data_IF_518292879871
#
_entry.id   IF_518292879871
#
_cell.length_a   1.000
_cell.length_b   1.000
_cell.length_c   1.000
_cell.angle_alpha   90.00
_cell.angle_beta   90.00
_cell.angle_gamma   90.00
#
_symmetry.space_group_name_H-M   'P 1'
#
loop_
_entity.id
_entity.type
_entity.pdbx_description
1 polymer ?
#
# COMPACT_ATOMS: atom_id res chain seq x y z
N UNK A 1 1.07 32.16 -3.51
CA UNK A 1 1.77 30.96 -2.53
C UNK A 1 1.46 29.91 -1.84
N UNK A 2 1.54 28.81 -2.11
CA UNK A 2 0.47 27.51 -1.40
C UNK A 2 0.19 27.24 -0.12
N UNK A 3 -0.27 26.63 0.67
CA UNK A 3 -0.66 26.56 1.87
C UNK A 3 0.36 26.43 3.26
N UNK A 4 0.87 25.08 2.51
CA UNK A 4 2.44 24.13 3.20
C UNK A 4 2.98 25.80 3.73
N UNK A 5 3.80 26.29 2.09
CA UNK A 5 4.56 27.59 2.05
C UNK A 5 4.16 28.76 3.42
N UNK A 6 3.32 28.73 3.13
CA UNK A 6 2.58 29.92 3.73
C UNK A 6 2.36 29.65 5.80
N UNK A 7 2.09 28.13 5.93
CA UNK A 7 2.28 27.36 7.18
C UNK A 7 3.52 27.62 7.53
N UNK A 8 4.74 26.81 6.57
CA UNK A 8 5.91 26.00 6.94
C UNK A 8 6.49 27.40 6.98
N UNK A 9 6.97 28.35 6.11
CA UNK A 9 7.62 29.13 5.38
C UNK A 9 8.91 29.00 4.69
N UNK A 10 8.32 26.99 4.46
CA UNK A 10 9.69 26.47 3.08
C UNK A 10 9.41 26.69 1.96
N UNK A 11 10.09 27.21 0.86
CA UNK A 11 9.64 27.14 -0.21
C UNK A 11 8.85 26.08 -0.67
N UNK A 12 8.01 25.65 -1.60
CA UNK A 12 8.11 24.41 -2.12
C UNK A 12 9.26 23.71 -2.93
N UNK A 13 9.47 24.14 -3.64
CA UNK A 13 10.48 23.74 -4.66
C UNK A 13 11.94 23.37 -3.55
N UNK A 14 12.17 24.13 -2.53
CA UNK A 14 13.19 23.61 -1.35
C UNK A 14 13.82 22.36 -1.41
N UNK A 15 14.89 22.26 -1.48
CA UNK A 15 15.37 20.72 -1.67
C UNK A 15 15.47 20.34 -0.04
N UNK A 16 14.62 19.89 0.70
CA UNK A 16 14.39 19.52 1.75
C UNK A 16 15.63 17.73 2.16
N UNK A 17 15.25 16.96 1.48
CA UNK A 17 15.97 16.05 1.49
C UNK A 17 16.19 15.26 0.02
N UNK A 18 17.83 14.52 -0.03
CA UNK A 18 18.04 13.84 -1.05
C UNK A 18 18.24 12.29 -0.68
N UNK A 19 17.21 11.48 -1.14
CA UNK A 19 18.00 9.86 -0.97
C UNK A 19 17.99 9.43 -2.70
N UNK A 20 18.88 8.73 -2.23
CA UNK A 20 19.92 7.45 -3.30
C UNK A 20 20.15 8.88 -4.69
N UNK A 21 20.19 9.86 -4.47
CA UNK A 21 20.66 10.95 -5.44
C UNK A 21 18.78 11.30 -6.44
N UNK A 22 18.10 11.16 -5.52
CA UNK A 22 16.95 11.23 -5.83
C UNK A 22 16.30 12.62 -5.22
N UNK A 23 15.67 14.02 -5.63
CA UNK A 23 15.57 15.35 -4.95
C UNK A 23 14.18 15.02 -4.26
N UNK A 24 13.79 15.01 -3.01
CA UNK A 24 12.85 15.45 -2.18
C UNK A 24 12.49 16.83 -1.91
N UNK A 25 11.27 17.49 -2.37
CA UNK A 25 10.58 19.09 -2.15
C UNK A 25 10.17 18.95 -1.15
N UNK A 26 10.50 20.28 -0.73
CA UNK A 26 9.99 20.89 1.15
C UNK A 26 7.95 20.48 0.60
N UNK A 27 7.67 20.90 -0.57
CA UNK A 27 5.92 20.36 -0.74
C UNK A 27 5.83 19.13 -0.76
N UNK A 28 6.84 17.85 -1.49
CA UNK A 28 6.63 16.59 -1.24
C UNK A 28 6.64 15.74 0.00
N UNK A 29 7.38 16.63 0.95
CA UNK A 29 8.19 16.47 2.26
C UNK A 29 6.80 17.14 3.14
N UNK A 30 6.24 18.20 3.26
CA UNK A 30 5.59 19.01 4.28
C UNK A 30 3.96 18.67 3.77
N UNK A 31 3.55 17.84 2.83
CA UNK A 31 2.25 17.22 2.57
C UNK A 31 2.18 15.79 3.60
N UNK A 32 3.31 14.85 3.44
CA UNK A 32 3.20 13.42 4.28
C UNK A 32 3.60 13.82 5.83
N UNK A 33 3.90 15.02 6.33
CA UNK A 33 3.95 16.06 7.52
C UNK A 33 2.38 16.11 7.87
N UNK A 34 2.09 17.11 6.84
CA UNK A 34 0.37 16.92 7.06
C UNK A 34 -0.50 15.96 7.59
N UNK A 35 0.11 14.52 6.59
CA UNK A 35 -0.68 13.58 6.44
C UNK A 35 -1.14 13.32 8.04
N UNK A 36 0.44 12.81 8.30
CA UNK A 36 1.01 12.48 9.36
C UNK A 36 0.31 13.23 11.09
N UNK A 37 0.12 14.26 10.85
CA UNK A 37 -0.33 15.60 11.70
C UNK A 37 -2.19 14.86 11.45
N UNK A 38 -2.88 15.13 10.58
CA UNK A 38 -3.88 14.55 10.44
C UNK A 38 -4.37 13.44 11.36
N UNK A 39 -3.42 12.51 11.09
CA UNK A 39 -3.82 10.89 11.22
C UNK A 39 -3.97 10.78 12.85
N UNK A 40 -2.82 11.44 13.37
CA UNK A 40 -2.63 11.50 15.02
C UNK A 40 -3.89 12.18 15.57
N UNK A 41 -4.12 13.58 14.81
CA UNK A 41 -4.95 14.23 15.78
C UNK A 41 -6.57 13.78 15.66
N UNK A 42 -6.73 12.78 14.63
CA UNK A 42 -7.88 12.20 14.14
C UNK A 42 -7.74 11.23 15.54
N UNK A 43 -7.13 10.79 15.97
CA UNK A 43 -7.22 9.71 17.12
C UNK A 43 -7.04 10.74 18.12
N UNK A 44 -6.20 11.57 18.26
CA UNK A 44 -5.90 11.91 19.64
C UNK A 44 -5.77 13.52 20.02
N UNK A 45 -7.37 14.06 20.31
CA UNK A 45 -7.94 15.28 20.52
C UNK A 45 -6.62 16.27 21.27
N UNK A 46 -6.81 17.33 20.62
CA UNK A 46 -6.06 18.65 21.05
C UNK A 46 -4.30 17.84 21.70
N UNK A 47 -3.65 16.97 20.45
CA UNK A 47 -2.23 16.62 21.16
C UNK A 47 -1.33 17.48 20.75
N UNK A 48 -0.49 16.83 22.30
CA UNK A 48 0.80 18.33 22.68
C UNK A 48 1.48 17.65 21.53
N UNK A 49 2.19 18.24 20.80
CA UNK A 49 2.97 17.84 19.73
C UNK A 49 4.79 17.64 20.46
N UNK A 50 4.77 17.96 21.51
CA UNK A 50 6.08 18.56 22.35
C UNK A 50 5.93 16.87 23.67
N UNK A 51 4.66 16.08 23.81
CA UNK A 51 4.25 15.02 24.27
C UNK A 51 5.29 13.94 24.10
N UNK A 52 5.94 13.17 24.99
CA UNK A 52 7.33 12.02 24.27
C UNK A 52 6.13 11.10 24.39
N UNK A 53 6.57 10.02 22.90
CA UNK A 53 5.54 9.12 23.06
C UNK A 53 6.48 7.96 22.87
N UNK A 54 7.80 7.69 23.19
CA UNK A 54 8.72 7.24 23.01
C UNK A 54 9.90 7.10 24.33
N UNK A 55 9.79 5.80 25.03
CA UNK A 55 11.12 5.59 26.07
C UNK A 55 12.51 6.41 25.73
N UNK A 56 13.00 6.64 24.86
CA UNK A 56 13.74 7.03 24.07
C UNK A 56 13.71 8.73 24.31
N UNK A 57 12.77 9.30 24.56
CA UNK A 57 12.45 10.22 24.40
C UNK A 57 11.72 11.03 23.41
N UNK A 58 11.69 10.68 21.87
CA UNK A 58 11.15 11.07 20.80
C UNK A 58 9.38 11.70 21.16
N UNK A 59 8.81 13.17 20.67
CA UNK A 59 7.98 13.74 20.57
C UNK A 59 7.18 13.41 19.61
N UNK A 60 5.76 14.00 19.93
CA UNK A 60 5.22 13.46 18.45
C UNK A 60 5.00 14.59 17.17
N UNK A 61 6.22 15.23 17.40
CA UNK A 61 6.34 16.31 16.70
C UNK A 61 7.48 15.87 15.75
N UNK A 62 8.39 14.99 16.66
CA UNK A 62 9.47 14.24 16.22
C UNK A 62 9.01 12.88 15.03
N UNK A 63 8.32 12.15 16.05
CA UNK A 63 8.21 11.30 15.25
C UNK A 63 7.48 11.45 13.51
N UNK A 64 6.07 12.71 13.68
CA UNK A 64 5.64 13.36 12.32
C UNK A 64 7.16 13.21 11.42
N UNK A 65 8.11 13.70 11.82
CA UNK A 65 8.83 14.01 11.25
C UNK A 65 9.85 12.81 10.28
N UNK A 66 9.72 11.99 11.32
CA UNK A 66 10.79 10.43 11.27
C UNK A 66 9.62 9.73 9.69
N UNK A 67 8.66 9.73 9.74
CA UNK A 67 7.22 9.16 9.58
C UNK A 67 7.43 9.87 8.33
N UNK A 68 7.40 10.98 7.94
CA UNK A 68 6.98 11.62 6.48
C UNK A 68 8.51 10.97 6.21
N UNK A 69 9.98 11.04 6.51
CA UNK A 69 10.69 10.87 5.62
C UNK A 69 10.83 9.87 5.29
N UNK A 70 10.45 8.17 6.08
CA UNK A 70 9.87 7.19 5.79
C UNK A 70 8.86 7.09 4.53
N UNK A 71 8.20 7.97 4.17
CA UNK A 71 7.41 7.99 3.63
C UNK A 71 7.58 8.38 2.25
N UNK A 72 8.41 9.62 1.85
CA UNK A 72 9.01 10.45 0.70
C UNK A 72 10.22 9.41 0.66
N UNK A 73 10.77 8.40 1.08
CA UNK A 73 11.68 7.68 1.44
C UNK A 73 11.13 6.55 0.21
N UNK A 74 9.94 6.19 0.13
CA UNK A 74 10.01 4.90 0.09
C UNK A 74 9.93 5.60 -1.71
N UNK A 75 8.80 6.60 -2.46
CA UNK A 75 8.68 7.26 -3.07
C UNK A 75 9.76 7.44 -4.15
N UNK A 76 11.08 8.20 -3.40
CA UNK A 76 12.48 8.56 -3.85
C UNK A 76 12.95 7.05 -4.62
N UNK A 77 12.79 5.92 -3.49
CA UNK A 77 13.44 4.54 -4.07
C UNK A 77 12.58 4.23 -5.08
N UNK A 78 11.78 3.90 -5.28
CA UNK A 78 10.75 3.55 -6.87
C UNK A 78 11.55 4.30 -7.86
N UNK A 79 11.44 6.06 -7.65
CA UNK A 79 11.82 6.51 -8.84
C UNK A 79 13.41 6.12 -9.19
N UNK A 80 14.42 5.93 -8.34
CA UNK A 80 15.48 5.99 -8.18
C UNK A 80 15.53 4.31 -8.93
N UNK A 81 14.93 3.33 -8.88
CA UNK A 81 15.22 1.85 -9.11
C UNK A 81 14.26 1.83 -10.40
N UNK A 82 12.90 2.31 -10.40
CA UNK A 82 12.49 2.36 -12.04
C UNK A 82 14.06 3.36 -12.78
N UNK A 83 14.07 4.37 -12.62
CA UNK A 83 15.65 5.08 -13.31
C UNK A 83 16.54 3.79 -13.80
N UNK A 84 17.15 2.99 -12.60
CA UNK A 84 17.88 1.99 -12.82
C UNK A 84 17.69 0.97 -13.92
N UNK A 85 16.35 0.17 -13.76
CA UNK A 85 16.03 -0.25 -14.79
C UNK A 85 15.76 -0.16 -15.76
N UNK A 86 15.12 1.30 -16.33
CA UNK A 86 14.99 1.40 -17.13
C UNK A 86 13.29 1.71 -17.59
N UNK A 87 12.46 1.84 -16.39
CA UNK A 87 11.07 1.42 -16.69
C UNK A 87 10.88 2.89 -16.63
N UNK A 88 9.77 3.39 -17.09
CA UNK A 88 9.52 4.65 -17.19
C UNK A 88 8.13 4.14 -18.00
N UNK A 89 7.07 5.19 -17.76
CA UNK A 89 5.52 5.47 -17.61
C UNK A 89 5.37 5.60 -19.18
N UNK A 90 4.41 4.29 -19.66
CA UNK A 90 4.39 3.96 -20.84
C UNK A 90 3.17 5.55 -22.00
N UNK A 91 3.06 5.36 -23.14
CA UNK A 91 1.80 6.76 -23.15
C UNK A 91 0.37 6.10 -23.09
N UNK A 92 0.31 4.98 -22.99
CA UNK A 92 -1.14 4.38 -22.09
C UNK A 92 -1.25 4.88 -20.87
N UNK A 93 -0.17 4.86 -19.78
CA UNK A 93 -0.19 5.67 -18.18
C UNK A 93 -0.46 7.08 -18.63
N UNK A 94 0.49 7.64 -18.88
CA UNK A 94 0.29 9.12 -19.07
C UNK A 94 -1.43 9.58 -20.06
N UNK A 95 -1.61 8.52 -20.73
CA UNK A 95 -3.55 9.23 -21.39
C UNK A 95 -3.97 8.38 -20.09
N UNK A 96 -3.67 7.67 -19.21
CA UNK A 96 -4.48 7.77 -18.28
C UNK A 96 -4.21 8.74 -16.87
N UNK A 97 -3.63 9.17 -16.87
CA UNK A 97 -3.11 10.08 -15.49
C UNK A 97 -4.24 11.28 -16.15
N UNK A 98 -3.81 11.26 -17.67
CA UNK A 98 -4.27 12.74 -18.08
C UNK A 98 -5.68 12.70 -17.89
N UNK A 99 -6.47 11.15 -18.15
CA UNK A 99 -8.01 11.43 -17.91
C UNK A 99 -8.42 11.23 -16.61
N UNK A 100 -7.58 10.73 -15.43
CA UNK A 100 -8.12 10.69 -14.26
C UNK A 100 -7.56 11.89 -13.83
N UNK A 101 -6.91 12.56 -13.77
CA UNK A 101 -7.32 14.65 -14.07
C UNK A 101 -8.39 14.63 -14.48
N UNK A 102 -8.37 14.91 -15.23
CA UNK A 102 -9.67 15.19 -16.32
C UNK A 102 -10.99 14.95 -15.68
N UNK A 103 -11.50 13.71 -15.16
CA UNK A 103 -12.47 13.33 -14.49
C UNK A 103 -12.28 13.84 -13.19
N UNK A 104 -11.44 14.78 -12.45
CA UNK A 104 -11.15 15.18 -11.22
C UNK A 104 -11.49 16.37 -11.42
N UNK A 105 -12.08 17.20 -12.56
CA UNK A 105 -12.32 18.43 -13.32
C UNK A 105 -13.32 18.01 -13.83
N UNK A 106 -14.02 17.26 -13.64
CA UNK A 106 -15.05 17.48 -14.17
C UNK A 106 -16.53 17.04 -13.15
N UNK A 107 -15.31 16.21 -12.09
CA UNK A 107 -16.19 15.96 -10.82
C UNK A 107 -16.25 17.54 -9.96
N UNK A 108 -15.44 18.23 -9.54
CA UNK A 108 -15.31 19.60 -9.01
C UNK A 108 -15.78 20.60 -10.21
N UNK A 109 -16.42 20.34 -11.46
CA UNK A 109 -17.38 21.32 -12.11
C UNK A 109 -16.38 22.71 -13.38
N UNK A 110 -15.33 22.55 -12.65
CA UNK A 110 -14.15 23.04 -13.39
C UNK A 110 -12.98 22.99 -12.92
N UNK A 111 -11.72 23.12 -13.69
CA UNK A 111 -10.31 23.19 -13.35
C UNK A 111 -9.96 24.37 -12.23
N UNK A 112 -10.29 24.94 -12.14
CA UNK A 112 -10.66 26.24 -11.03
C UNK A 112 -10.86 25.69 -10.19
N UNK A 113 -11.93 25.01 -9.90
CA UNK A 113 -12.62 24.55 -8.82
C UNK A 113 -11.67 23.17 -8.37
N UNK A 114 -10.93 22.48 -9.40
CA UNK A 114 -10.22 21.48 -8.84
C UNK A 114 -8.91 21.41 -8.33
N UNK A 115 -8.04 22.86 -9.07
CA UNK A 115 -6.90 23.60 -8.55
C UNK A 115 -7.01 24.07 -6.93
N UNK A 116 -8.39 24.30 -6.72
CA UNK A 116 -9.07 25.34 -5.85
C UNK A 116 -8.90 24.03 -4.36
N UNK A 117 -9.13 23.00 -4.56
CA UNK A 117 -9.06 21.84 -3.82
C UNK A 117 -7.59 20.63 -3.71
N UNK A 118 -6.97 20.94 -4.74
CA UNK A 118 -6.07 21.05 -4.88
C UNK A 118 -4.87 21.62 -3.26
N UNK A 119 -5.40 23.33 -3.20
CA UNK A 119 -4.90 23.94 -2.90
C UNK A 119 -5.00 24.17 -1.52
N UNK A 120 -6.54 23.57 -1.13
CA UNK A 120 -6.95 23.27 0.13
C UNK A 120 -5.94 22.09 1.55
N UNK A 121 -5.72 20.99 0.05
CA UNK A 121 -4.50 20.01 0.66
C UNK A 121 -3.09 20.49 1.05
N UNK A 122 -2.84 21.50 -0.23
CA UNK A 122 -1.34 22.30 0.33
C UNK A 122 -0.62 21.72 -0.75
N UNK A 123 -1.35 21.00 -1.92
CA UNK A 123 -0.40 20.58 -3.06
C UNK A 123 -0.47 21.29 -4.31
N UNK A 124 0.57 21.43 -5.21
CA UNK A 124 0.49 21.70 -6.53
C UNK A 124 -0.24 20.67 -7.50
N UNK A 125 -0.70 20.75 -8.77
CA UNK A 125 -1.28 20.16 -9.37
C UNK A 125 -0.25 19.05 -10.22
N UNK A 126 1.09 19.42 -10.44
CA UNK A 126 2.37 19.01 -10.59
C UNK A 126 2.87 17.95 -9.68
N UNK A 127 3.07 18.72 -8.20
CA UNK A 127 2.91 17.37 -7.44
C UNK A 127 2.23 16.31 -6.91
N UNK A 128 1.01 17.25 -7.22
CA UNK A 128 0.00 15.68 -7.08
C UNK A 128 0.19 14.77 -8.24
N UNK A 129 0.41 15.25 -9.53
CA UNK A 129 0.91 14.20 -10.81
C UNK A 129 2.24 13.38 -10.59
N UNK A 130 3.04 13.63 -10.26
CA UNK A 130 4.35 13.67 -9.54
C UNK A 130 4.20 12.07 -8.45
N UNK A 131 3.13 12.83 -7.86
CA UNK A 131 3.31 11.00 -6.67
C UNK A 131 2.59 10.42 -7.36
N UNK A 132 1.04 10.63 -8.26
CA UNK A 132 0.87 9.18 -8.94
C UNK A 132 1.40 8.70 -10.25
N UNK A 133 2.47 9.51 -10.24
CA UNK A 133 3.37 8.65 -11.82
C UNK A 133 4.48 7.93 -10.47
N UNK A 134 4.45 8.17 -9.37
CA UNK A 134 5.38 6.71 -8.72
C UNK A 134 4.50 5.70 -8.77
N UNK A 135 3.03 5.27 -8.45
CA UNK A 135 2.18 4.97 -8.39
C UNK A 135 2.43 3.77 -9.31
N UNK A 136 2.30 4.79 -10.54
CA UNK A 136 2.38 3.69 -12.40
C UNK A 136 3.95 2.89 -11.85
N UNK A 137 5.11 3.75 -11.99
CA UNK A 137 6.36 3.28 -11.43
C UNK A 137 6.66 1.91 -10.41
N UNK A 138 5.98 1.60 -9.46
CA UNK A 138 5.91 0.82 -8.98
C UNK A 138 4.97 -0.49 -9.18
N UNK A 139 3.93 -0.03 -10.07
CA UNK A 139 3.10 -1.24 -10.60
C UNK A 139 3.90 -2.22 -11.84
N UNK A 140 4.67 -0.77 -12.70
CA UNK A 140 5.23 -1.28 -13.61
C UNK A 140 6.85 -2.40 -13.38
N UNK A 141 7.39 -1.69 -12.17
CA UNK A 141 8.48 -2.39 -12.13
C UNK A 141 8.07 -3.96 -11.31
N UNK A 142 7.33 -3.97 -10.55
CA UNK A 142 6.15 -5.06 -10.17
C UNK A 142 6.00 -5.94 -11.16
N UNK A 143 5.16 -5.50 -12.24
CA UNK A 143 4.78 -6.51 -13.23
C UNK A 143 5.83 -6.63 -14.32
N UNK A 144 7.11 -6.00 -14.34
CA UNK A 144 7.90 -6.86 -14.77
C UNK A 144 9.02 -7.52 -14.16
N UNK A 145 9.08 -7.50 -13.21
CA UNK A 145 9.37 -8.28 -12.14
C UNK A 145 8.77 -9.82 -12.09
N UNK A 146 7.78 -9.55 -11.93
CA UNK A 146 6.82 -10.85 -11.65
C UNK A 146 6.06 -11.31 -12.33
N UNK A 147 5.82 -10.93 -13.85
CA UNK A 147 5.05 -11.75 -14.85
C UNK A 147 6.07 -12.35 -15.74
N UNK A 148 5.99 -13.83 -15.73
CA UNK A 148 7.02 -14.56 -16.51
C UNK A 148 7.35 -14.27 -18.18
N UNK A 149 8.60 -13.88 -18.10
CA UNK A 149 8.92 -13.62 -19.65
C UNK A 149 9.12 -12.22 -20.04
N UNK A 150 8.71 -11.20 -18.91
CA UNK A 150 8.96 -9.91 -18.83
C UNK A 150 10.43 -9.60 -18.71
N UNK A 151 10.88 -8.49 -18.86
CA UNK A 151 12.68 -8.06 -19.47
C UNK A 151 12.97 -8.30 -17.73
N UNK A 152 12.38 -8.28 -16.84
CA UNK A 152 13.09 -7.68 -15.55
C UNK A 152 12.75 -9.54 -14.74
N UNK A 153 12.03 -10.27 -15.05
CA UNK A 153 11.72 -11.40 -14.59
C UNK A 153 12.98 -12.27 -14.28
N UNK A 154 13.47 -12.59 -12.88
CA UNK A 154 14.20 -12.99 -12.68
C UNK A 154 14.30 -14.78 -13.34
N UNK A 155 15.77 -15.40 -13.82
CA UNK A 155 15.40 -16.84 -13.98
C UNK A 155 15.11 -17.57 -12.83
N UNK A 156 14.92 -18.76 -13.42
CA UNK A 156 14.30 -19.87 -12.82
C UNK A 156 15.49 -20.26 -11.57
N UNK A 157 16.31 -19.77 -11.49
CA UNK A 157 17.41 -20.61 -11.36
C UNK A 157 17.54 -19.84 -9.66
N UNK A 158 17.74 -18.11 -9.93
CA UNK A 158 17.70 -17.55 -8.83
C UNK A 158 16.18 -17.61 -8.12
N UNK A 159 14.81 -17.59 -8.63
CA UNK A 159 13.64 -17.94 -8.00
C UNK A 159 14.08 -19.23 -7.01
N UNK A 160 14.69 -20.42 -7.53
CA UNK A 160 14.37 -21.07 -6.71
C UNK A 160 15.58 -21.75 -5.72
N UNK A 161 17.01 -20.66 -6.27
CA UNK A 161 17.61 -20.69 -4.90
C UNK A 161 17.27 -19.51 -3.67
N UNK A 162 16.18 -18.62 -4.10
CA UNK A 162 15.64 -17.80 -3.68
C UNK A 162 14.77 -18.62 -1.89
N UNK A 163 13.92 -19.19 -3.28
CA UNK A 163 12.64 -20.74 -2.48
C UNK A 163 13.29 -21.14 -1.36
N UNK A 164 14.82 -21.68 -1.79
CA UNK A 164 14.85 -22.47 -0.92
C UNK A 164 15.83 -22.07 0.16
N UNK A 165 16.18 -20.92 -0.15
CA UNK A 165 17.11 -20.07 0.77
C UNK A 165 15.74 -19.54 2.15
N UNK A 166 14.54 -19.66 1.95
CA UNK A 166 13.39 -18.45 2.40
C UNK A 166 12.56 -20.07 3.12
N UNK A 167 12.91 -21.23 2.13
CA UNK A 167 11.98 -22.55 3.12
C UNK A 167 10.91 -22.55 2.17
N UNK A 168 10.33 -21.95 1.16
CA UNK A 168 9.14 -21.60 0.22
C UNK A 168 8.80 -22.96 0.09
N UNK A 169 7.52 -23.60 -0.30
CA UNK A 169 6.70 -24.36 -0.67
C UNK A 169 5.62 -24.09 -1.13
N UNK A 170 5.28 -25.14 -2.13
CA UNK A 170 4.09 -24.80 -2.54
C UNK A 170 3.23 -26.49 -2.69
N UNK A 171 1.86 -26.23 -2.26
CA UNK A 171 0.93 -27.45 -1.84
C UNK A 171 -0.50 -27.19 -2.91
N UNK A 172 -0.98 -27.81 -2.72
CA UNK A 172 -2.61 -28.12 -2.61
C UNK A 172 -3.25 -28.63 -1.10
N UNK A 173 -4.03 -27.27 -0.46
CA UNK A 173 -4.46 -27.45 0.59
C UNK A 173 -6.02 -27.43 0.47
N UNK A 174 -6.52 -28.86 1.29
CA UNK A 174 -8.39 -28.96 1.47
C UNK A 174 -7.87 -29.08 3.04
N UNK A 175 -9.04 -27.56 3.57
CA UNK A 175 -9.38 -27.67 4.69
C UNK A 175 -10.49 -28.04 5.86
N UNK A 176 -11.03 -29.16 6.29
CA UNK A 176 -12.13 -30.14 6.50
C UNK A 176 -12.31 -29.24 7.73
N UNK A 177 -13.45 -29.50 8.49
CA UNK A 177 -13.81 -28.73 9.42
C UNK A 177 -15.15 -29.39 9.90
N UNK A 178 -15.53 -29.44 11.34
CA UNK A 178 -16.17 -30.03 12.15
C UNK A 178 -15.60 -31.41 12.54
N UNK A 179 -16.32 -32.47 13.68
CA UNK A 179 -16.59 -33.56 14.06
C UNK A 179 -16.13 -34.81 13.99
N UNK A 180 -16.02 -34.94 12.20
CA UNK A 180 -15.65 -35.76 11.76
C UNK A 180 -14.44 -35.89 10.76
N UNK A 181 -14.03 -34.44 10.60
CA UNK A 181 -12.74 -33.98 9.90
C UNK A 181 -11.62 -34.94 9.70
N UNK A 182 -11.69 -35.70 10.74
CA UNK A 182 -9.83 -36.33 10.62
C UNK A 182 -10.76 -37.58 9.78
N UNK A 183 -11.98 -38.09 9.84
CA UNK A 183 -12.10 -39.38 9.33
C UNK A 183 -12.37 -39.11 7.73
N UNK A 184 -13.07 -38.30 7.65
CA UNK A 184 -13.08 -37.12 5.71
C UNK A 184 -11.68 -37.37 5.03
N UNK A 185 -10.91 -36.25 6.27
CA UNK A 185 -9.20 -36.21 5.92
C UNK A 185 -9.04 -37.76 5.75
N UNK A 186 -8.93 -38.56 5.98
CA UNK A 186 -8.53 -40.00 5.71
C UNK A 186 -8.91 -41.02 4.23
N UNK A 187 -10.13 -40.22 4.36
CA UNK A 187 -10.94 -40.95 3.14
C UNK A 187 -10.69 -40.41 1.47
N UNK A 188 -10.49 -38.93 2.14
CA UNK A 188 -10.15 -38.16 1.22
C UNK A 188 -8.87 -37.78 0.59
N UNK A 189 -7.71 -38.19 1.62
CA UNK A 189 -6.32 -38.58 1.37
C UNK A 189 -5.96 -39.65 0.36
N UNK A 190 -6.78 -41.32 1.33
CA UNK A 190 -6.82 -42.15 0.03
C UNK A 190 -7.74 -42.03 -1.11
N UNK A 191 -8.49 -41.55 -1.29
CA UNK A 191 -8.48 -41.04 -2.75
C UNK A 191 -8.21 -40.39 -3.63
N UNK A 192 -7.20 -39.13 -3.05
CA UNK A 192 -6.51 -38.18 -3.93
C UNK A 192 -5.41 -38.91 -3.93
N UNK A 193 -4.57 -39.80 -3.41
CA UNK A 193 -3.91 -40.52 -3.72
C UNK A 193 -4.10 -41.43 -4.33
N UNK A 194 -5.22 -42.25 -4.68
CA UNK A 194 -5.50 -43.46 -5.67
C UNK A 194 -5.87 -42.17 -7.33
N UNK A 195 -6.24 -41.07 -7.46
CA UNK A 195 -6.62 -40.55 -8.68
C UNK A 195 -5.14 -40.41 -9.76
N UNK A 196 -5.17 -40.53 -10.91
CA UNK A 196 -4.27 -40.24 -11.81
C UNK A 196 -3.50 -38.82 -12.14
N UNK A 197 -4.76 -38.01 -11.97
CA UNK A 197 -4.69 -36.24 -11.90
C UNK A 197 -5.04 -35.90 -10.79
N UNK A 198 -4.15 -35.45 -10.18
CA UNK A 198 -3.66 -34.77 -8.56
C UNK A 198 -4.78 -33.81 -8.55
N UNK A 199 -4.50 -32.91 -9.54
CA UNK A 199 -5.67 -31.13 -10.12
C UNK A 199 -6.49 -31.37 -10.18
N UNK A 200 -7.42 -32.14 -11.09
CA UNK A 200 -8.11 -32.42 -11.61
C UNK A 200 -9.13 -33.28 -10.82
N UNK A 201 -8.42 -33.76 -9.84
CA UNK A 201 -8.98 -34.44 -8.41
C UNK A 201 -9.46 -34.10 -7.26
N UNK A 202 -7.85 -32.84 -7.04
CA UNK A 202 -8.61 -31.71 -6.01
C UNK A 202 -9.31 -30.32 -6.40
N UNK A 203 -9.51 -30.28 -7.46
CA UNK A 203 -10.85 -29.55 -7.97
C UNK A 203 -12.34 -29.89 -7.81
N UNK A 204 -12.25 -31.46 -8.26
CA UNK A 204 -13.46 -32.05 -8.52
C UNK A 204 -14.06 -32.19 -6.51
N UNK A 205 -12.93 -32.53 -5.59
CA UNK A 205 -13.21 -32.40 -3.76
C UNK A 205 -13.46 -30.77 -3.45
N UNK A 206 -13.02 -30.17 -4.02
CA UNK A 206 -13.26 -28.52 -3.26
C UNK A 206 -14.45 -28.40 -3.99
N UNK A 207 -15.36 -28.69 -5.23
CA UNK A 207 -16.36 -28.50 -5.44
C UNK A 207 -17.78 -29.46 -4.77
N UNK A 208 -17.67 -30.88 -4.14
CA UNK A 208 -17.98 -32.15 -3.90
C UNK A 208 -17.78 -31.15 -1.93
N UNK A 209 -17.30 -30.72 -2.11
CA UNK A 209 -16.88 -30.19 -0.47
C UNK A 209 -17.66 -28.62 -0.28
N UNK A 210 -17.97 -28.03 -1.27
CA UNK A 210 -18.49 -26.75 -1.28
C UNK A 210 -17.18 -25.74 -1.16
N UNK A 211 -15.98 -26.21 -1.28
CA UNK A 211 -14.78 -25.08 -0.79
C UNK A 211 -14.55 -24.60 -1.59
N UNK A 212 -13.74 -22.98 -1.77
CA UNK A 212 -13.27 -22.50 -2.49
C UNK A 212 -11.62 -23.17 -2.82
N UNK A 213 -11.75 -23.48 -4.31
CA UNK A 213 -10.69 -24.05 -4.93
C UNK A 213 -9.63 -22.61 -5.35
N UNK A 214 -8.73 -23.06 -4.15
CA UNK A 214 -7.65 -21.58 -3.90
C UNK A 214 -6.12 -21.69 -5.42
N UNK A 215 -6.35 -23.06 -5.51
CA UNK A 215 -5.16 -23.70 -6.37
C UNK A 215 -4.19 -24.34 -5.74
N UNK A 216 -2.72 -23.82 -5.94
CA UNK A 216 -1.78 -24.20 -5.54
C UNK A 216 -1.35 -22.80 -4.51
N UNK A 217 -1.22 -22.93 -2.87
CA UNK A 217 -0.83 -21.76 -2.23
C UNK A 217 0.90 -22.01 -1.88
N UNK A 218 1.32 -21.00 -2.03
CA UNK A 218 2.91 -20.70 -1.21
C UNK A 218 3.38 -20.53 -0.59
N UNK A 219 4.34 -21.16 0.38
CA UNK A 219 4.60 -20.04 2.12
C UNK A 219 5.92 -20.55 2.63
N UNK A 220 5.91 -20.14 3.25
CA UNK A 220 7.41 -20.38 4.02
C UNK A 220 7.31 -20.95 5.28
N UNK A 221 8.19 -21.84 5.95
CA UNK A 221 7.98 -21.82 7.26
C UNK A 221 7.86 -21.01 8.41
N UNK A 222 7.07 -20.59 9.46
CA UNK A 222 6.86 -19.68 10.37
C UNK A 222 6.93 -20.54 11.66
N UNK A 223 8.38 -19.69 12.28
CA UNK A 223 8.76 -20.07 13.47
C UNK A 223 7.71 -20.39 14.59
N UNK A 224 7.65 -21.36 15.01
CA UNK A 224 6.75 -21.95 16.31
C UNK A 224 5.19 -22.09 15.74
N UNK A 225 5.31 -22.17 14.50
CA UNK A 225 3.91 -22.56 13.52
C UNK A 225 3.86 -24.12 13.41
N UNK A 226 3.51 -25.00 14.18
CA UNK A 226 3.40 -26.77 13.89
C UNK A 226 2.49 -26.73 12.65
N UNK A 227 1.87 -26.47 12.01
CA UNK A 227 0.91 -26.57 10.68
C UNK A 227 1.74 -26.13 9.99
N UNK A 228 2.49 -25.01 9.87
CA UNK A 228 3.46 -24.31 8.72
C UNK A 228 4.53 -25.81 8.51
N UNK A 229 4.97 -25.69 9.76
CA UNK A 229 6.31 -26.79 10.13
C UNK A 229 6.22 -27.82 9.55
N UNK A 230 4.92 -28.81 9.45
CA UNK A 230 3.99 -29.81 9.05
C UNK A 230 3.98 -30.17 7.34
N UNK A 231 3.26 -28.37 6.47
CA UNK A 231 3.65 -27.97 5.64
C UNK A 231 5.03 -28.43 4.51
N UNK A 232 5.83 -27.88 5.63
CA UNK A 232 6.78 -27.90 4.98
C UNK A 232 8.05 -28.56 4.73
N UNK A 233 7.73 -29.86 5.79
CA UNK A 233 8.56 -30.99 5.74
C UNK A 233 7.91 -32.19 5.17
N UNK A 234 6.83 -32.16 4.31
CA UNK A 234 6.19 -32.68 2.94
C UNK A 234 7.50 -32.60 1.67
N UNK A 235 7.66 -33.46 1.41
CA UNK A 235 8.38 -33.76 0.07
C UNK A 235 7.81 -33.32 -1.33
N UNK A 236 8.11 -33.14 -1.86
CA UNK A 236 7.58 -32.99 -3.37
C UNK A 236 6.43 -34.10 -3.99
N UNK A 237 5.78 -34.27 -4.23
CA UNK A 237 4.79 -35.18 -4.79
C UNK A 237 3.92 -36.07 -3.00
N UNK A 238 4.38 -35.88 -2.13
CA UNK A 238 4.21 -36.66 -0.42
C UNK A 238 2.49 -36.28 -0.32
N UNK A 239 1.85 -36.59 0.04
CA UNK A 239 0.53 -36.24 0.71
C UNK A 239 0.31 -36.72 2.35
N UNK A 240 -0.07 -36.04 2.74
CA UNK A 240 -0.06 -36.05 4.07
C UNK A 240 -2.01 -35.37 5.20
N UNK A 241 -2.16 -35.80 5.81
CA UNK A 241 -3.35 -35.15 6.80
C UNK A 241 -2.93 -34.78 7.84
N UNK A 242 -3.42 -33.78 8.36
CA UNK A 242 -2.48 -32.78 9.29
C UNK A 242 -4.35 -32.54 10.31
N UNK A 243 -4.05 -32.98 11.88
CA UNK A 243 -5.16 -32.05 12.78
C UNK A 243 -4.90 -30.83 12.62
N UNK A 244 -5.66 -29.29 12.56
CA UNK A 244 -5.11 -28.16 12.74
C UNK A 244 -4.88 -28.07 14.35
N UNK A 245 -3.55 -27.66 14.61
CA UNK A 245 -2.94 -27.76 16.11
C UNK A 245 -4.06 -26.43 16.83
N UNK A 246 -4.12 -25.68 16.17
CA UNK A 246 -4.71 -24.25 16.26
C UNK A 246 -6.32 -24.26 16.43
N UNK A 247 -7.11 -25.15 15.45
CA UNK A 247 -8.84 -25.05 15.44
C UNK A 247 -9.34 -26.49 16.04
N UNK A 248 -10.17 -26.41 16.84
CA UNK A 248 -11.03 -27.61 17.38
C UNK A 248 -11.33 -28.31 15.94
N UNK A 249 -11.41 -29.32 15.70
CA UNK A 249 -12.40 -30.24 14.73
C UNK A 249 -11.93 -29.69 13.66
N UNK A 250 -10.74 -29.41 12.88
CA UNK A 250 -9.98 -28.67 11.86
C UNK A 250 -8.87 -29.56 11.61
N UNK A 251 -8.72 -30.38 9.88
CA UNK A 251 -7.78 -31.19 9.47
C UNK A 251 -7.48 -30.63 8.37
N UNK A 252 -6.11 -30.55 8.17
CA UNK A 252 -6.08 -30.32 6.50
C UNK A 252 -5.45 -31.39 5.86
N UNK A 253 -5.84 -31.74 4.31
CA UNK A 253 -5.14 -32.71 3.61
C UNK A 253 -4.33 -32.14 2.39
N UNK A 254 -3.41 -32.46 2.16
CA UNK A 254 -2.14 -31.67 1.76
C UNK A 254 -1.61 -32.20 0.74
N UNK A 255 -1.58 -32.17 -0.50
CA UNK A 255 0.00 -32.59 -2.01
C UNK A 255 0.69 -31.62 -1.91
N UNK A 256 2.31 -31.58 -1.39
CA UNK A 256 3.72 -31.13 -2.20
C UNK A 256 3.55 -31.03 -3.71
N UNK A 257 3.48 -29.76 -3.93
CA UNK A 257 4.00 -29.78 -5.44
C UNK A 257 5.30 -29.39 -5.88
N UNK A 258 5.85 -29.24 -7.04
CA UNK A 258 6.58 -28.23 -7.33
C UNK A 258 6.73 -26.92 -6.66
N UNK A 259 7.88 -26.56 -6.75
CA UNK A 259 7.61 -24.68 -6.39
C UNK A 259 6.95 -23.58 -7.07
N UNK A 260 5.72 -23.58 -7.26
CA UNK A 260 5.54 -22.10 -7.87
C UNK A 260 6.40 -21.22 -7.99
N UNK A 261 7.27 -20.71 -9.19
CA UNK A 261 8.09 -19.83 -9.58
C UNK A 261 7.27 -18.66 -9.88
N UNK A 262 6.33 -18.45 -10.07
CA UNK A 262 5.87 -17.00 -10.10
C UNK A 262 5.24 -16.60 -8.98
N UNK A 263 4.57 -17.75 -7.84
CA UNK A 263 4.39 -17.26 -6.83
C UNK A 263 6.08 -16.70 -5.77
N UNK A 264 6.36 -17.42 -5.68
CA UNK A 264 8.33 -16.65 -5.50
C UNK A 264 8.29 -15.65 -5.97
N UNK A 265 8.17 -15.09 -7.59
CA UNK A 265 8.65 -14.22 -7.60
C UNK A 265 8.13 -12.02 -6.87
N UNK A 266 6.69 -12.67 -6.92
CA UNK A 266 6.68 -11.79 -6.31
C UNK A 266 6.80 -11.44 -4.79
N UNK A 267 7.03 -12.34 -3.75
CA UNK A 267 8.11 -12.31 -2.23
C UNK A 267 9.46 -12.20 -2.69
N UNK A 268 9.94 -12.27 -3.58
CA UNK A 268 11.30 -11.71 -4.22
C UNK A 268 11.17 -10.30 -4.58
N UNK A 269 10.39 -9.65 -5.24
CA UNK A 269 10.12 -8.48 -5.53
C UNK A 269 9.70 -8.02 -4.26
N UNK A 270 9.35 -7.70 -3.60
CA UNK A 270 9.01 -7.71 -2.07
C UNK A 270 10.44 -7.04 -1.24
N UNK A 271 10.94 -8.69 -1.24
CA UNK A 271 12.70 -8.52 -0.32
C UNK A 271 13.70 -7.88 -1.23
N UNK A 272 13.59 -7.28 -2.63
CA UNK A 272 14.34 -6.60 -3.49
C UNK A 272 13.43 -5.55 -2.78
N UNK A 273 12.46 -5.05 -2.68
CA UNK A 273 12.40 -3.47 -2.16
C UNK A 273 12.81 -3.18 -0.87
N UNK A 274 12.51 -4.14 -0.13
CA UNK A 274 12.89 -3.63 1.08
C UNK A 274 13.99 -3.60 1.24
N UNK A 275 15.32 -4.65 0.51
CA UNK A 275 16.41 -4.03 0.24
C UNK A 275 16.98 -2.68 0.03
N UNK A 276 16.35 -2.95 -0.95
CA UNK A 276 16.28 -1.13 -1.56
C UNK A 276 15.90 -0.04 -0.77
N UNK A 277 15.37 -0.07 0.36
CA UNK A 277 14.49 0.57 1.46
C UNK A 277 16.11 0.58 1.98
N UNK A 278 16.28 -0.08 2.89
CA UNK A 278 17.58 -0.62 3.84
C UNK A 278 18.46 -0.07 3.71
N UNK A 279 18.82 -0.13 2.15
CA UNK A 279 20.47 0.59 1.33
C UNK A 279 20.30 1.83 1.27
N UNK A 280 18.76 2.15 1.11
CA UNK A 280 18.63 4.09 0.96
C UNK A 280 19.45 5.20 1.27
N UNK A 281 20.43 5.39 0.87
CA UNK A 281 21.09 6.78 1.50
C UNK A 281 20.00 8.10 1.58
N UNK A 282 20.11 8.48 3.01
CA UNK A 282 19.18 9.78 3.16
C UNK A 282 19.94 11.09 3.65
N UNK A 283 20.17 11.83 3.10
CA UNK A 283 20.86 12.99 3.05
C UNK A 283 19.86 14.28 3.18
N UNK A 284 19.70 14.81 4.36
CA UNK A 284 18.51 15.97 4.71
C UNK A 284 19.49 16.96 4.93
N UNK A 285 18.55 18.00 4.22
CA UNK A 285 19.08 19.57 4.33
C UNK A 285 18.90 20.23 5.78
N UNK A 286 19.51 20.06 7.15
CA UNK A 286 19.37 20.51 8.20
C UNK A 286 18.63 21.71 9.04
N UNK A 287 19.32 22.36 7.72
CA UNK A 287 19.02 23.99 8.06
C UNK A 287 16.95 24.28 8.08
N UNK A 288 16.83 23.35 6.74
CA UNK A 288 15.27 23.07 6.70
C UNK A 288 14.56 22.45 7.54
N UNK A 289 15.21 21.68 8.02
CA UNK A 289 14.74 20.27 8.29
C UNK A 289 14.33 20.54 9.89
N UNK A 290 15.67 21.21 10.62
CA UNK A 290 15.49 21.65 11.92
C UNK A 290 14.64 22.97 12.41
N UNK A 291 14.36 23.63 11.31
CA UNK A 291 13.39 25.06 11.26
C UNK A 291 11.90 24.57 11.20
N UNK A 292 11.60 23.64 10.92
CA UNK A 292 10.22 22.95 11.34
C UNK A 292 9.58 22.58 12.61
N UNK A 293 9.32 23.61 13.06
CA UNK A 293 8.19 23.23 14.16
C UNK A 293 6.39 22.63 13.84
N UNK A 294 6.19 21.75 13.89
CA UNK A 294 5.23 20.71 13.55
C UNK A 294 4.27 21.05 14.48
N UNK A 295 4.12 21.36 15.63
CA UNK A 295 3.10 22.10 16.34
C UNK A 295 2.43 23.51 15.56
N UNK A 296 3.60 24.27 15.77
CA UNK A 296 2.99 25.80 15.14
C UNK A 296 2.63 25.53 13.57
N UNK A 297 3.42 24.83 12.48
CA UNK A 297 2.77 24.11 11.12
C UNK A 297 1.55 24.01 10.61
N UNK A 298 1.21 23.08 11.70
CA UNK A 298 0.08 22.36 11.53
C UNK A 298 -1.28 23.28 11.65
N UNK A 299 -1.13 24.10 13.28
CA UNK A 299 -1.79 24.60 13.91
C UNK A 299 -2.44 25.89 12.38
N UNK A 300 -1.08 26.75 12.04
CA UNK A 300 -1.31 27.70 11.29
C UNK A 300 -2.09 26.83 9.68
N UNK A 301 -1.11 25.85 9.71
CA UNK A 301 -2.33 25.21 8.05
C UNK A 301 -3.46 25.00 8.32
N UNK A 302 -4.26 24.58 9.84
CA UNK A 302 -5.39 24.36 10.01
C UNK A 302 -6.52 25.84 10.17
N UNK A 303 -5.23 26.45 10.44
CA UNK A 303 -6.28 28.33 10.46
C UNK A 303 -5.86 28.24 8.96
N UNK A 304 -4.99 27.98 8.17
CA UNK A 304 -5.18 28.40 6.45
C UNK A 304 -6.62 28.53 5.75
N UNK A 305 -6.63 26.96 6.37
CA UNK A 305 -7.15 25.89 5.76
C UNK A 305 -8.83 26.53 5.71
N UNK A 306 -9.44 26.81 7.13
CA UNK A 306 -10.91 27.24 7.47
C UNK A 306 -10.55 28.53 6.83
N UNK A 307 -9.93 29.59 7.23
CA UNK A 307 -9.86 30.97 6.20
C UNK A 307 -10.24 30.33 4.83
N UNK A 308 -9.45 29.70 4.21
CA UNK A 308 -9.74 29.54 2.46
C UNK A 308 -11.16 28.56 2.35
N UNK A 309 -11.87 28.31 3.20
CA UNK A 309 -13.31 27.42 3.10
C UNK A 309 -14.04 28.14 3.33
N UNK A 310 -13.96 29.26 4.30
CA UNK A 310 -15.25 30.16 4.61
C UNK A 310 -15.18 31.28 3.18
N UNK A 311 -13.59 31.56 2.64
CA UNK A 311 -13.72 32.25 1.33
C UNK A 311 -14.35 32.06 0.38
N UNK A 312 -14.47 30.31 0.23
CA UNK A 312 -14.61 29.76 -1.04
C UNK A 312 -16.30 29.80 -0.72
N UNK A 313 -17.19 29.40 0.24
CA UNK A 313 -18.44 29.46 0.56
C UNK A 313 -18.98 30.72 0.53
N UNK A 314 -18.58 31.95 0.79
CA UNK A 314 -19.17 33.52 0.93
C UNK A 314 -19.06 33.63 -0.77
N UNK A 315 -18.21 33.08 -1.74
CA UNK A 315 -18.33 33.58 -3.45
C UNK A 315 -19.52 32.72 -3.54
N UNK A 316 -19.96 32.05 -3.36
CA UNK A 316 -20.96 30.71 -3.80
C UNK A 316 -22.33 31.31 -3.24
N UNK A 317 -22.42 32.71 -2.61
CA UNK A 317 -23.60 33.42 -2.41
C UNK A 317 -24.04 34.13 -3.27
N UNK A 318 -25.52 33.29 -4.03
CA UNK A 318 -25.35 34.40 -5.36
C UNK A 318 -25.85 35.79 -4.89
N UNK A 319 -25.86 36.49 -4.75
CA UNK A 319 -26.47 38.08 -4.40
C UNK A 319 -27.72 37.91 -5.47
N UNK A 320 -28.96 36.98 -5.05
CA UNK A 320 -30.53 37.45 -6.23
C UNK A 320 -31.51 37.63 -4.55
N UNK A 321 -31.87 39.09 -5.41
CA UNK A 321 -32.76 39.37 -4.53
C UNK A 321 -33.84 38.77 -3.75
N UNK A 322 -34.45 39.07 -2.60
CA UNK A 322 -35.43 37.89 -2.54
C UNK A 322 -36.73 38.51 -3.21
N UNK A 323 -37.27 36.96 -3.29
CA UNK A 323 -38.65 36.32 -3.29
C UNK A 323 -38.87 35.51 -3.02
N UNK A 324 -39.94 35.53 -2.06
CA UNK A 324 -40.62 34.30 -0.66
C UNK A 324 -41.51 33.34 -1.37
N UNK A 325 -41.05 32.24 -1.38
CA UNK A 325 -41.88 31.08 -1.33
C UNK A 325 -41.20 30.08 -1.10
N UNK A 326 -41.60 29.57 0.09
CA UNK A 326 -41.45 28.10 0.92
C UNK A 326 -41.53 26.80 -0.20
N UNK A 327 -41.17 26.05 -0.10
CA UNK A 327 -41.55 24.50 0.24
C UNK A 327 -39.87 23.33 0.37
N UNK A 328 -40.27 22.63 1.46
CA UNK A 328 -39.73 21.38 2.05
C UNK A 328 -39.19 20.66 1.26
N UNK A 329 -37.97 20.09 1.36
CA UNK A 329 -37.62 18.36 0.86
C UNK A 329 -36.08 18.30 1.79
N UNK A 330 -36.00 17.39 3.08
CA UNK A 330 -34.77 16.91 3.38
C UNK A 330 -33.90 16.23 2.04
N UNK A 331 -32.43 16.56 2.08
CA UNK A 331 -32.14 15.71 0.90
C UNK A 331 -30.56 15.00 1.73
N UNK A 332 -30.20 14.11 2.04
CA UNK A 332 -29.22 13.17 2.71
C UNK A 332 -28.26 13.71 1.64
N UNK A 333 -26.93 13.67 2.31
CA UNK A 333 -25.46 13.69 2.37
C UNK A 333 -25.29 12.10 2.17
N UNK A 334 -24.99 11.77 0.63
CA UNK A 334 -24.16 10.64 0.61
C UNK A 334 -22.60 10.93 0.83
N UNK A 335 -21.60 10.07 1.37
CA UNK A 335 -20.44 10.32 1.26
C UNK A 335 -19.54 8.92 -0.09
N UNK A 336 -18.49 10.10 -0.72
CA UNK A 336 -18.43 8.50 -1.56
C UNK A 336 -17.51 7.71 -1.24
N UNK A 337 -17.46 6.37 -1.49
CA UNK A 337 -16.62 5.48 -1.35
C UNK A 337 -15.44 5.76 -1.12
N UNK A 338 -14.19 5.09 -0.74
CA UNK A 338 -13.22 4.97 -0.26
C UNK A 338 -12.90 3.32 -0.99
N UNK A 339 -11.92 3.33 -2.34
CA UNK A 339 -10.53 2.77 -2.82
C UNK A 339 -9.73 3.06 -2.79
#
# INVERSE_FOLDING_TARGET
>A
EGLLYQASGLHPDGEMLVVSGQTVTCEEYLRWVDYACQYISSRIPDVDWNEQVSEDGMTYGEYVKVEAVETVKQYAVIRAWAQQENVTLSDTDKAQLAAQRQQYVDYYGSEEAYLQQLALVGISDEGNNATLEVQYLYRDLYQSFCTPGSSLYPDDKTLSDYADQQGYVSLYVLKLNGENAETMAADILERWQAAEDKEAEYALLCDELQLTADGIVTLASAEGDALSDAMTALEVGEMASVIDPYGEGSCFVMLRTDTDLAAVAETYFDTLFEQKLEAASVVTNSKLYDSLDVGAFFEKLTQLRTEMMEAMQSTDTPTGTADDTADDAAGTTETPPAE
#
